data_IF_994029583925
#
_entry.id   IF_994029583925
#
_cell.length_a   1.000
_cell.length_b   1.000
_cell.length_c   1.000
_cell.angle_alpha   90.00
_cell.angle_beta   90.00
_cell.angle_gamma   90.00
#
_symmetry.space_group_name_H-M   'P 1'
#
loop_
_entity.id
_entity.type
_entity.pdbx_description
1 polymer ?
#
# COMPACT_ATOMS: atom_id res chain seq x y z
N UNK A 1 22.44 -75.23 3.17
CA UNK A 1 21.58 -74.50 3.18
C UNK A 1 22.55 -73.11 3.20
N UNK A 2 22.68 -72.90 2.10
CA UNK A 2 23.32 -71.63 1.89
C UNK A 2 22.59 -69.89 2.05
N UNK A 3 22.49 -69.08 2.96
CA UNK A 3 21.24 -68.21 2.76
C UNK A 3 22.02 -66.89 2.27
N UNK A 4 22.02 -66.30 0.97
CA UNK A 4 21.99 -65.04 0.40
C UNK A 4 21.30 -63.98 0.55
N UNK A 5 22.48 -63.23 0.64
CA UNK A 5 22.28 -61.66 1.11
C UNK A 5 22.03 -60.68 0.01
N UNK A 6 21.04 -60.68 -0.17
CA UNK A 6 20.69 -59.56 -1.57
C UNK A 6 20.69 -57.87 -1.03
N UNK A 7 21.68 -57.19 -1.62
CA UNK A 7 21.66 -55.89 -1.23
C UNK A 7 20.78 -55.28 -1.78
N UNK A 8 19.72 -54.57 -1.54
CA UNK A 8 19.19 -52.94 -2.51
C UNK A 8 19.76 -52.20 -2.33
N UNK A 9 20.74 -51.56 -3.67
CA UNK A 9 20.99 -50.57 -3.84
C UNK A 9 19.83 -49.55 -3.97
N UNK A 10 19.25 -48.94 -2.98
CA UNK A 10 18.46 -48.20 -3.23
C UNK A 10 18.79 -46.33 -4.35
N UNK A 11 18.62 -46.47 -5.44
CA UNK A 11 19.31 -45.25 -6.24
C UNK A 11 17.71 -44.13 -5.88
N UNK A 12 18.22 -43.07 -4.94
CA UNK A 12 17.11 -41.99 -4.93
C UNK A 12 17.87 -41.01 -6.00
N UNK A 13 16.52 -40.69 -7.02
CA UNK A 13 17.15 -39.99 -7.93
C UNK A 13 15.99 -39.04 -7.40
N UNK A 14 16.90 -37.66 -6.83
CA UNK A 14 16.01 -36.56 -6.62
C UNK A 14 16.50 -35.49 -7.68
N UNK A 15 14.51 -35.94 -8.57
CA UNK A 15 14.45 -34.82 -9.29
C UNK A 15 14.20 -33.58 -8.24
N UNK A 16 14.68 -32.98 -8.46
CA UNK A 16 14.40 -31.10 -8.10
C UNK A 16 13.08 -30.97 -9.12
N UNK A 17 11.67 -31.09 -8.38
CA UNK A 17 10.93 -30.33 -9.48
C UNK A 17 10.79 -28.72 -9.02
N UNK A 18 11.44 -27.98 -9.68
CA UNK A 18 11.14 -26.66 -9.92
C UNK A 18 9.38 -26.37 -10.32
N UNK A 19 9.14 -26.27 -9.67
CA UNK A 19 7.55 -25.86 -9.20
C UNK A 19 7.55 -24.83 -9.77
N UNK A 20 7.69 -23.73 -11.14
CA UNK A 20 7.01 -23.40 -11.62
C UNK A 20 5.47 -23.38 -11.60
N UNK A 21 4.57 -23.51 -10.26
CA UNK A 21 3.15 -23.00 -10.38
C UNK A 21 2.82 -22.16 -11.54
N UNK A 22 2.61 -22.29 -12.77
CA UNK A 22 2.61 -21.11 -13.29
C UNK A 22 0.75 -20.90 -12.66
N UNK A 23 1.08 -19.85 -12.27
CA UNK A 23 -0.23 -19.26 -11.54
C UNK A 23 -1.00 -18.50 -12.47
N UNK A 24 -2.21 -19.27 -12.31
CA UNK A 24 -3.27 -18.82 -13.31
C UNK A 24 -3.46 -17.22 -13.60
N UNK A 25 -3.44 -16.74 -15.10
CA UNK A 25 -3.87 -15.55 -15.37
C UNK A 25 -5.06 -15.16 -14.78
N UNK A 26 -5.11 -13.54 -14.08
CA UNK A 26 -6.68 -13.22 -13.87
C UNK A 26 -6.62 -11.92 -14.28
N UNK A 27 -7.96 -12.24 -14.85
CA UNK A 27 -8.14 -10.33 -15.01
C UNK A 27 -9.06 -9.94 -14.25
N UNK A 28 -9.02 -8.66 -14.05
CA UNK A 28 -9.75 -7.84 -13.00
C UNK A 28 -11.20 -7.76 -12.99
N UNK A 29 -12.27 -7.63 -12.00
CA UNK A 29 -13.59 -7.69 -12.19
C UNK A 29 -14.41 -6.29 -13.24
N UNK A 30 -15.24 -7.09 -13.86
CA UNK A 30 -16.28 -5.66 -14.53
C UNK A 30 -16.52 -4.73 -13.80
N UNK A 31 -16.20 -3.29 -14.41
CA UNK A 31 -16.45 -2.40 -13.05
C UNK A 31 -17.95 -2.45 -12.45
N UNK A 32 -18.96 -2.75 -13.10
CA UNK A 32 -20.07 -3.01 -11.78
C UNK A 32 -19.98 -3.90 -10.71
N UNK A 33 -19.06 -5.24 -10.43
CA UNK A 33 -19.14 -5.94 -10.08
C UNK A 33 -17.94 -5.60 -9.13
N UNK A 34 -16.88 -4.32 -9.68
CA UNK A 34 -15.91 -3.58 -8.72
C UNK A 34 -16.83 -2.64 -7.77
N UNK A 35 -17.61 -2.02 -8.20
CA UNK A 35 -18.54 -1.27 -7.71
C UNK A 35 -19.22 -1.98 -6.72
N UNK A 36 -20.22 -3.34 -6.54
CA UNK A 36 -20.61 -3.88 -5.36
C UNK A 36 -19.75 -4.20 -4.12
N UNK A 37 -18.67 -4.61 -4.88
CA UNK A 37 -17.50 -5.07 -3.67
C UNK A 37 -16.94 -4.15 -3.11
N UNK A 38 -16.73 -2.87 -3.65
CA UNK A 38 -16.47 -1.75 -3.08
C UNK A 38 -17.34 -1.18 -1.82
N UNK A 39 -18.62 -1.27 -2.21
CA UNK A 39 -19.64 -0.83 -1.50
C UNK A 39 -19.69 -1.67 -0.33
N UNK A 40 -20.12 -2.97 -0.44
CA UNK A 40 -19.77 -4.32 0.64
C UNK A 40 -19.00 -4.59 1.51
N UNK A 41 -17.58 -4.11 0.89
CA UNK A 41 -16.25 -3.77 1.86
C UNK A 41 -17.08 -2.37 2.48
N UNK A 42 -17.01 -1.14 2.33
CA UNK A 42 -17.28 -0.16 2.97
C UNK A 42 -18.08 -0.32 3.93
N UNK A 43 -19.74 -1.46 3.48
CA UNK A 43 -20.63 -1.13 4.64
C UNK A 43 -20.03 -2.58 5.56
N UNK A 44 -19.20 -2.96 5.19
CA UNK A 44 -18.35 -4.16 6.23
C UNK A 44 -17.25 -3.43 7.23
N UNK A 45 -16.48 -2.56 6.47
CA UNK A 45 -15.73 -1.93 7.15
C UNK A 45 -16.13 -0.80 8.60
N UNK A 46 -17.67 -0.27 8.26
CA UNK A 46 -17.74 0.89 9.19
C UNK A 46 -19.06 0.05 10.19
N UNK A 47 -19.57 -1.65 9.95
CA UNK A 47 -20.63 -2.44 10.83
C UNK A 47 -19.19 -3.00 11.88
N UNK A 48 -18.24 -3.16 10.93
CA UNK A 48 -16.88 -4.78 12.14
C UNK A 48 -15.62 -3.46 12.86
N UNK A 49 -15.28 -2.73 12.16
CA UNK A 49 -14.20 -2.05 12.28
C UNK A 49 -14.19 -0.56 13.10
N UNK A 50 -14.85 0.41 12.42
CA UNK A 50 -14.96 1.61 12.68
C UNK A 50 -15.61 1.58 14.22
N UNK A 51 -16.54 0.80 15.02
CA UNK A 51 -16.98 0.95 16.48
C UNK A 51 -15.71 0.86 17.23
N UNK A 52 -15.02 -0.56 17.26
CA UNK A 52 -13.74 -0.48 17.35
C UNK A 52 -12.68 0.78 17.40
N UNK A 53 -12.38 1.24 16.31
CA UNK A 53 -11.48 2.08 16.02
C UNK A 53 -11.81 3.24 16.74
N UNK A 54 -13.02 3.77 16.96
CA UNK A 54 -13.84 4.64 17.41
C UNK A 54 -13.36 5.05 19.14
N UNK A 55 -14.02 3.37 19.57
CA UNK A 55 -13.90 3.38 20.92
C UNK A 55 -12.38 3.27 21.61
N UNK A 56 -11.14 2.80 20.61
CA UNK A 56 -9.82 2.53 20.92
C UNK A 56 -9.06 4.18 20.94
N UNK A 57 -9.56 5.09 20.43
CA UNK A 57 -9.40 6.40 20.17
C UNK A 57 -9.74 7.50 20.87
N UNK A 58 -11.12 7.36 22.08
CA UNK A 58 -12.00 7.82 22.77
C UNK A 58 -12.39 8.69 22.15
N UNK A 59 -13.26 8.68 20.94
CA UNK A 59 -14.17 9.78 20.45
C UNK A 59 -15.53 9.18 19.69
N UNK A 60 -16.66 10.04 20.25
CA UNK A 60 -17.56 9.65 20.40
C UNK A 60 -17.91 10.07 18.78
N UNK A 61 -17.89 11.01 18.31
CA UNK A 61 -18.55 11.78 17.00
C UNK A 61 -16.95 12.03 16.12
N UNK A 62 -17.42 11.91 14.92
CA UNK A 62 -16.14 12.11 14.33
C UNK A 62 -16.80 12.92 13.15
N UNK A 63 -16.71 13.93 12.66
CA UNK A 63 -17.06 14.98 11.48
C UNK A 63 -16.34 15.24 10.79
N UNK A 64 -16.55 14.27 9.36
CA UNK A 64 -16.10 14.52 7.85
C UNK A 64 -17.17 15.99 7.32
N UNK A 65 -16.06 17.02 7.30
CA UNK A 65 -16.55 18.03 6.17
C UNK A 65 -15.73 18.19 5.20
N UNK A 66 -16.75 18.54 4.00
CA UNK A 66 -15.62 18.43 2.45
C UNK A 66 -16.23 19.02 1.91
N UNK A 67 -15.97 19.64 0.53
CA UNK A 67 -16.30 20.03 -0.45
C UNK A 67 -15.93 19.21 -1.92
N UNK A 68 -16.69 19.21 -3.16
CA UNK A 68 -16.70 18.59 -4.77
C UNK A 68 -15.92 19.32 -5.09
N UNK A 69 -14.74 18.39 -5.47
CA UNK A 69 -13.74 18.98 -6.03
C UNK A 69 -12.38 19.37 -5.38
N UNK A 70 -12.87 19.22 -4.41
CA UNK A 70 -11.69 19.35 -2.78
C UNK A 70 -11.79 18.68 -1.76
N UNK A 71 -11.62 17.20 -1.78
CA UNK A 71 -12.14 16.41 -0.92
C UNK A 71 -11.45 16.16 0.17
N UNK A 72 -11.48 16.35 1.58
CA UNK A 72 -11.31 15.23 2.48
C UNK A 72 -10.67 14.12 2.10
N UNK A 73 -9.17 13.47 2.30
CA UNK A 73 -8.61 12.82 1.95
C UNK A 73 -9.56 11.41 2.26
N UNK A 74 -9.76 11.44 3.55
CA UNK A 74 -10.38 10.51 4.06
C UNK A 74 -11.98 10.06 3.58
N UNK A 75 -12.55 11.22 3.52
CA UNK A 75 -14.21 11.34 2.69
C UNK A 75 -14.21 10.54 1.68
N UNK A 76 -12.68 9.86 1.07
CA UNK A 76 -13.09 9.16 -0.51
C UNK A 76 -13.42 8.04 -0.29
N UNK A 77 -12.49 7.21 0.69
CA UNK A 77 -13.28 6.11 1.82
C UNK A 77 -14.36 5.73 1.58
N UNK A 78 -15.21 6.65 2.34
CA UNK A 78 -16.73 6.86 2.82
C UNK A 78 -17.52 6.93 1.67
N UNK A 79 -17.47 7.50 0.28
CA UNK A 79 -18.19 7.33 -0.69
C UNK A 79 -18.34 6.50 -1.42
N UNK A 80 -19.97 6.18 -1.77
CA UNK A 80 -20.39 5.13 -2.20
C UNK A 80 -19.49 4.80 -4.21
N UNK A 81 -19.58 3.33 -4.50
CA UNK A 81 -18.75 3.46 -5.70
C UNK A 81 -19.32 4.25 -6.86
N UNK A 82 -20.36 4.51 -6.93
CA UNK A 82 -20.57 5.49 -7.98
C UNK A 82 -20.76 7.27 -7.74
N UNK A 83 -20.14 7.46 -6.72
CA UNK A 83 -20.06 9.03 -6.56
C UNK A 83 -18.29 8.89 -6.63
N UNK A 84 -17.74 9.62 -7.81
CA UNK A 84 -16.79 9.70 -8.27
C UNK A 84 -15.95 11.04 -7.21
N UNK A 85 -16.85 11.81 -6.81
CA UNK A 85 -16.19 12.84 -6.31
C UNK A 85 -17.63 13.12 -5.30
N UNK A 86 -17.32 14.22 -4.00
CA UNK A 86 -18.31 15.02 -3.14
C UNK A 86 -19.20 15.64 -4.07
N UNK A 87 -20.28 16.03 -3.41
CA UNK A 87 -21.34 16.37 -4.08
C UNK A 87 -21.68 17.86 -3.49
N UNK A 88 -21.40 18.97 -3.92
CA UNK A 88 -21.21 20.22 -3.16
C UNK A 88 -21.25 19.95 -1.97
N UNK A 89 -21.47 20.74 -0.70
CA UNK A 89 -20.75 20.44 0.58
C UNK A 89 -21.01 18.99 0.88
N UNK A 90 -20.30 17.77 1.87
CA UNK A 90 -21.05 16.83 1.82
C UNK A 90 -20.04 17.05 3.58
N UNK A 91 -20.80 16.80 4.24
CA UNK A 91 -21.11 16.29 5.67
C UNK A 91 -21.07 15.20 6.06
N UNK A 92 -20.75 13.98 6.71
CA UNK A 92 -20.67 12.89 7.50
C UNK A 92 -20.32 12.88 8.84
N UNK A 93 -21.59 12.87 9.55
CA UNK A 93 -21.36 12.81 10.69
C UNK A 93 -21.37 10.76 11.34
N UNK A 94 -20.35 10.92 11.89
CA UNK A 94 -20.65 9.33 12.36
C UNK A 94 -20.63 9.39 14.46
N UNK A 95 -21.46 9.05 14.77
CA UNK A 95 -21.75 8.79 16.13
C UNK A 95 -21.79 7.49 16.88
N UNK A 96 -21.01 7.60 18.16
CA UNK A 96 -20.51 6.60 18.53
C UNK A 96 -21.55 6.08 19.62
N UNK A 97 -22.98 5.77 20.20
CA UNK A 97 -23.84 5.92 21.28
C UNK A 97 -22.57 4.86 22.18
N UNK A 98 -22.06 4.29 22.15
CA UNK A 98 -20.94 3.27 23.23
C UNK A 98 -21.66 2.79 23.78
N UNK A 99 -21.43 1.48 24.85
CA UNK A 99 -22.10 0.56 25.45
C UNK A 99 -22.42 -0.45 24.09
N UNK A 100 -21.50 -0.65 23.62
CA UNK A 100 -21.53 -1.47 22.22
C UNK A 100 -22.95 -1.95 21.17
N UNK A 101 -23.52 -0.29 21.52
CA UNK A 101 -24.44 0.29 20.62
C UNK A 101 -23.83 0.26 19.23
N UNK A 102 -24.53 0.04 17.84
CA UNK A 102 -24.29 0.17 16.82
C UNK A 102 -23.80 1.73 16.43
N UNK A 103 -23.09 2.09 15.86
CA UNK A 103 -22.57 3.36 15.26
C UNK A 103 -23.80 4.28 14.58
N UNK A 104 -24.20 5.29 14.45
CA UNK A 104 -25.14 6.07 14.06
C UNK A 104 -24.18 7.04 12.98
N UNK A 105 -24.76 6.73 11.36
CA UNK A 105 -24.11 7.19 10.41
C UNK A 105 -25.08 7.98 9.64
N UNK A 106 -25.21 9.68 9.90
CA UNK A 106 -25.72 10.89 9.41
C UNK A 106 -25.05 11.50 8.05
N UNK A 107 -25.49 12.18 6.81
CA UNK A 107 -24.99 13.19 6.03
C UNK A 107 -26.06 14.09 6.32
N UNK A 108 -25.05 15.35 6.73
CA UNK A 108 -25.61 16.17 6.78
C UNK A 108 -26.27 16.88 5.29
N UNK A 109 -26.70 16.49 3.91
CA UNK A 109 -27.01 16.25 3.16
C UNK A 109 -28.44 16.23 2.53
N UNK A 110 -29.30 16.55 1.09
CA UNK A 110 -30.11 16.32 0.89
C UNK A 110 -30.51 14.97 0.65
N UNK A 111 -29.12 13.91 0.40
CA UNK A 111 -29.62 12.39 -0.32
C UNK A 111 -28.78 11.57 0.76
N UNK A 112 -28.99 10.89 0.79
CA UNK A 112 -28.26 9.46 1.28
C UNK A 112 -26.95 9.53 0.89
N UNK A 113 -25.93 9.33 1.82
CA UNK A 113 -24.12 9.00 1.12
C UNK A 113 -24.16 7.79 0.90
N UNK A 114 -24.64 6.48 -0.11
CA UNK A 114 -24.58 5.21 -0.08
C UNK A 114 -25.82 4.92 0.39
N UNK A 115 -25.51 3.67 1.38
CA UNK A 115 -26.27 2.85 1.81
C UNK A 115 -25.97 3.27 2.87
N UNK A 116 -24.50 3.27 3.20
CA UNK A 116 -24.24 3.83 4.81
C UNK A 116 -24.62 4.86 5.85
N UNK A 117 -25.01 5.80 5.04
CA UNK A 117 -24.98 7.37 5.69
C UNK A 117 -26.34 7.95 4.99
N UNK A 118 -27.09 8.35 6.18
CA UNK A 118 -28.68 7.67 6.01
C UNK A 118 -28.82 10.23 5.71
N UNK A 119 -29.59 10.22 5.26
CA UNK A 119 -29.86 11.95 4.86
C UNK A 119 -30.43 12.20 6.37
N UNK A 120 -30.00 13.33 6.79
CA UNK A 120 -30.22 13.99 8.02
C UNK A 120 -30.21 15.29 7.96
N UNK A 121 -31.07 15.90 6.70
CA UNK A 121 -30.84 17.44 6.08
C UNK A 121 -31.67 17.72 4.88
N UNK A 122 -32.72 18.19 6.05
CA UNK A 122 -34.24 18.56 4.61
C UNK A 122 -34.12 20.04 4.62
N UNK A 123 -33.74 20.82 3.66
CA UNK A 123 -33.24 22.30 3.20
C UNK A 123 -34.72 22.62 3.62
N UNK A 124 -35.98 21.99 2.81
CA UNK A 124 -37.09 23.01 3.12
C UNK A 124 -37.23 23.23 4.07
N UNK A 125 -36.96 22.02 5.35
CA UNK A 125 -37.20 22.31 6.64
C UNK A 125 -36.45 23.45 7.79
N UNK A 126 -34.82 23.41 7.23
CA UNK A 126 -34.16 24.02 7.86
C UNK A 126 -33.23 24.55 6.94
N UNK A 127 -33.03 25.58 5.95
CA UNK A 127 -32.67 26.08 4.98
C UNK A 127 -30.67 26.27 5.07
N UNK A 128 -29.83 26.41 6.60
CA UNK A 128 -28.90 25.91 7.21
C UNK A 128 -28.43 24.91 6.91
N UNK A 129 -27.42 24.41 6.68
CA UNK A 129 -26.73 23.15 6.10
C UNK A 129 -26.07 23.13 7.66
N UNK A 130 -25.17 23.71 8.28
CA UNK A 130 -24.60 23.92 9.30
C UNK A 130 -25.53 24.19 10.40
N UNK A 131 -26.34 25.03 10.94
CA UNK A 131 -27.65 24.63 12.07
C UNK A 131 -27.97 23.24 12.15
N UNK A 132 -28.14 22.47 11.13
CA UNK A 132 -28.62 21.39 11.01
C UNK A 132 -27.61 20.92 11.63
N UNK A 133 -26.03 20.89 10.79
CA UNK A 133 -25.31 19.86 12.22
C UNK A 133 -25.01 20.44 13.18
N UNK A 134 -25.16 21.77 13.69
CA UNK A 134 -25.22 21.72 14.90
C UNK A 134 -26.34 21.24 15.96
N UNK A 135 -27.54 21.39 15.30
CA UNK A 135 -28.77 20.71 16.14
C UNK A 135 -28.29 19.17 16.12
N UNK A 136 -27.98 18.14 15.43
CA UNK A 136 -27.23 16.83 15.32
C UNK A 136 -26.65 16.89 16.56
N UNK A 137 -25.45 17.65 16.65
CA UNK A 137 -24.19 17.56 17.20
C UNK A 137 -25.03 18.10 18.99
N UNK A 138 -25.83 18.78 19.30
CA UNK A 138 -26.32 19.28 20.54
C UNK A 138 -27.55 17.80 20.54
N UNK A 139 -28.04 17.61 19.98
CA UNK A 139 -29.04 16.47 20.10
C UNK A 139 -28.33 15.15 20.42
N UNK A 140 -26.81 14.92 20.31
CA UNK A 140 -26.57 13.81 20.80
C UNK A 140 -25.57 13.81 21.91
N UNK A 141 -24.95 15.53 21.94
CA UNK A 141 -23.95 15.86 23.18
C UNK A 141 -22.83 14.77 23.71
N UNK A 142 -21.96 14.70 22.52
CA UNK A 142 -20.61 14.00 22.40
C UNK A 142 -20.03 14.68 23.33
N UNK A 143 -19.00 14.09 24.01
CA UNK A 143 -17.74 14.44 24.96
C UNK A 143 -16.48 14.56 24.30
N UNK A 144 -16.21 14.24 23.05
CA UNK A 144 -15.09 14.19 22.00
C UNK A 144 -15.85 14.60 20.70
N UNK A 145 -15.40 15.54 20.12
CA UNK A 145 -16.11 15.39 18.52
C UNK A 145 -14.43 15.69 17.52
N UNK A 146 -14.32 14.99 17.13
CA UNK A 146 -13.51 14.54 16.12
C UNK A 146 -13.42 15.33 14.46
N UNK A 147 -12.02 16.37 14.82
CA UNK A 147 -12.19 16.73 12.62
C UNK A 147 -10.87 16.26 12.41
N UNK A 148 -10.64 15.87 11.02
CA UNK A 148 -9.39 16.14 10.31
C UNK A 148 -8.74 16.84 10.25
N UNK A 149 -7.86 17.23 11.46
CA UNK A 149 -6.47 18.11 11.17
C UNK A 149 -5.19 17.36 11.26
N UNK A 150 -4.46 17.34 11.30
CA UNK A 150 -2.99 16.58 11.40
C UNK A 150 -1.69 17.28 11.44
N UNK A 151 -0.78 17.15 12.19
CA UNK A 151 0.51 17.53 11.51
C UNK A 151 1.70 16.66 10.89
N UNK A 152 1.61 15.44 10.87
CA UNK A 152 2.67 14.71 10.23
C UNK A 152 1.59 13.68 9.37
N UNK A 153 0.04 13.42 9.44
CA UNK A 153 -0.13 12.34 7.94
C UNK A 153 -1.20 13.38 7.19
N UNK A 154 -0.49 13.76 6.49
CA UNK A 154 -1.32 14.76 5.18
C UNK A 154 -2.69 14.13 4.71
N UNK A 155 -3.29 12.40 4.60
CA UNK A 155 -4.14 12.20 4.58
C UNK A 155 -5.40 12.45 5.70
N UNK A 156 -4.78 12.56 6.70
CA UNK A 156 -5.33 12.53 8.13
C UNK A 156 -5.52 14.77 8.38
N UNK A 157 -5.35 15.44 7.54
CA UNK A 157 -5.40 16.55 7.27
C UNK A 157 -6.45 17.06 6.59
N UNK A 158 -7.68 16.96 6.39
CA UNK A 158 -8.69 16.79 5.25
C UNK A 158 -9.55 18.25 5.82
N UNK A 159 -9.49 18.69 6.49
CA UNK A 159 -10.63 19.77 6.93
C UNK A 159 -9.79 20.96 6.47
N UNK A 160 -10.48 21.93 5.28
CA UNK A 160 -10.11 22.86 4.69
C UNK A 160 -9.78 23.66 6.16
N UNK A 161 -8.83 24.62 5.79
CA UNK A 161 -9.21 26.36 6.82
C UNK A 161 -10.40 27.04 6.55
N UNK A 162 -11.20 27.14 5.71
CA UNK A 162 -12.43 27.67 5.78
C UNK A 162 -13.32 26.90 6.19
N UNK A 163 -13.52 25.61 5.82
CA UNK A 163 -14.93 24.76 6.13
C UNK A 163 -14.42 24.79 8.36
N UNK A 164 -13.12 24.65 8.77
CA UNK A 164 -13.00 24.89 10.13
C UNK A 164 -13.26 26.13 10.81
N UNK A 165 -12.90 27.13 9.83
CA UNK A 165 -13.64 28.37 10.44
C UNK A 165 -14.86 28.86 10.29
N UNK A 166 -15.66 27.72 9.76
CA UNK A 166 -17.05 27.84 9.24
C UNK A 166 -17.70 27.01 10.49
N UNK A 167 -17.22 25.74 10.61
CA UNK A 167 -17.80 25.39 11.31
C UNK A 167 -17.60 25.62 13.16
N UNK A 168 -16.51 26.32 13.23
CA UNK A 168 -16.05 26.98 14.79
C UNK A 168 -16.66 28.23 15.03
N UNK A 169 -17.26 28.83 13.79
CA UNK A 169 -18.11 29.84 13.88
C UNK A 169 -19.59 29.29 14.63
N UNK A 170 -20.05 28.48 13.77
CA UNK A 170 -21.55 27.73 13.59
C UNK A 170 -21.89 26.91 15.06
N UNK A 171 -20.26 26.50 16.00
CA UNK A 171 -20.36 25.78 16.67
C UNK A 171 -20.84 26.44 18.52
N UNK A 172 -21.47 26.07 18.96
CA UNK A 172 -22.05 26.71 20.26
C UNK A 172 -20.59 26.57 21.39
N UNK A 173 -20.78 27.73 22.14
CA UNK A 173 -19.60 27.91 23.06
C UNK A 173 -19.08 26.54 24.19
N UNK A 174 -20.48 26.00 24.36
CA UNK A 174 -20.52 24.71 25.38
C UNK A 174 -19.58 23.81 24.75
N UNK A 175 -19.73 23.60 23.59
CA UNK A 175 -19.22 22.57 22.12
C UNK A 175 -17.27 22.84 22.43
N UNK A 176 -16.88 23.81 21.97
CA UNK A 176 -15.73 24.12 21.46
C UNK A 176 -14.69 23.87 22.34
N UNK A 177 -14.78 23.52 23.88
CA UNK A 177 -13.77 22.75 23.94
C UNK A 177 -13.39 21.04 24.06
N UNK A 178 -14.53 20.76 23.08
CA UNK A 178 -14.61 19.19 22.96
C UNK A 178 -14.03 18.69 21.61
N UNK A 179 -13.78 19.73 21.01
CA UNK A 179 -13.25 19.77 19.18
C UNK A 179 -11.93 18.61 19.72
N UNK A 180 -11.55 17.90 18.95
CA UNK A 180 -10.50 16.89 19.06
C UNK A 180 -9.82 16.72 17.80
N UNK A 181 -8.27 16.88 17.49
CA UNK A 181 -7.77 16.02 16.56
C UNK A 181 -8.80 14.20 15.95
N UNK A 182 -8.98 14.23 14.55
CA UNK A 182 -9.28 13.04 14.26
C UNK A 182 -8.26 11.84 13.93
N UNK A 183 -6.63 12.93 13.88
CA UNK A 183 -5.76 11.99 13.79
C UNK A 183 -5.41 10.49 13.74
N UNK A 184 -5.47 10.15 15.03
CA UNK A 184 -5.45 8.77 15.40
C UNK A 184 -6.26 7.58 14.83
N UNK A 185 -7.45 8.62 14.60
CA UNK A 185 -8.85 7.77 13.98
C UNK A 185 -8.55 7.61 12.78
N UNK A 186 -8.09 8.48 12.33
CA UNK A 186 -8.35 9.02 10.32
C UNK A 186 -7.12 7.80 9.83
N UNK A 187 -6.04 7.51 10.76
CA UNK A 187 -4.83 6.93 10.92
C UNK A 187 -5.10 5.56 10.94
N UNK A 188 -5.86 5.04 12.07
CA UNK A 188 -6.38 3.75 12.43
C UNK A 188 -7.09 3.41 10.90
N UNK A 189 -8.06 4.20 11.03
CA UNK A 189 -9.24 3.82 9.89
C UNK A 189 -8.79 3.59 8.38
N UNK A 190 -7.38 4.12 7.75
CA UNK A 190 -6.75 4.12 6.53
C UNK A 190 -5.63 2.82 6.60
N UNK A 191 -4.89 2.50 7.52
CA UNK A 191 -4.06 1.91 7.77
C UNK A 191 -4.70 -0.13 7.97
N UNK A 192 -5.83 0.50 9.14
CA UNK A 192 -6.07 -1.76 8.95
C UNK A 192 -6.92 -2.06 8.29
N UNK A 193 -6.98 -3.15 7.95
CA UNK A 193 -7.70 -4.10 6.95
C UNK A 193 -8.75 -5.02 7.82
N UNK A 194 -9.95 -5.12 6.62
CA UNK A 194 -10.77 -6.32 7.98
C UNK A 194 -10.53 -7.40 6.65
N UNK A 195 -10.86 -8.72 6.96
CA UNK A 195 -10.27 -10.15 6.44
C UNK A 195 -10.78 -10.04 5.44
N UNK A 196 -12.06 -9.58 5.21
CA UNK A 196 -12.78 -9.80 3.97
C UNK A 196 -12.10 -8.92 2.47
N UNK A 197 -11.33 -8.12 2.82
CA UNK A 197 -10.53 -7.21 2.04
C UNK A 197 -9.30 -8.31 1.14
N UNK A 198 -8.73 -9.27 1.90
CA UNK A 198 -7.63 -9.93 1.56
C UNK A 198 -7.12 -10.72 0.56
N UNK A 199 -8.84 -11.34 0.04
CA UNK A 199 -8.93 -11.97 -1.09
C UNK A 199 -8.46 -11.00 -2.47
N UNK A 200 -9.46 -9.92 -2.37
CA UNK A 200 -9.05 -8.89 -3.34
C UNK A 200 -7.49 -8.07 -3.14
N UNK A 201 -7.49 -8.12 -2.13
CA UNK A 201 -5.96 -7.37 -2.27
C UNK A 201 -4.43 -8.36 -2.72
N UNK A 202 -4.99 -9.24 -2.44
CA UNK A 202 -3.70 -10.89 -3.00
C UNK A 202 -4.10 -10.60 -4.78
N UNK A 203 -5.45 -10.44 -4.89
CA UNK A 203 -5.54 -10.35 -6.47
C UNK A 203 -5.20 -8.70 -7.38
N UNK A 204 -4.96 -7.89 -6.26
CA UNK A 204 -4.48 -6.86 -6.67
C UNK A 204 -3.11 -6.79 -7.40
N UNK A 205 -2.34 -7.20 -5.81
CA UNK A 205 -0.72 -7.45 -6.52
C UNK A 205 -0.33 -8.70 -7.46
N UNK A 206 -1.35 -9.75 -7.29
CA UNK A 206 -0.92 -10.73 -8.56
C UNK A 206 -1.34 -10.07 -9.21
N UNK A 207 -1.92 -8.98 -9.93
CA UNK A 207 -2.46 -8.36 -11.07
C UNK A 207 -1.23 -7.23 -11.48
N UNK A 208 -0.79 -6.90 -10.73
CA UNK A 208 0.66 -5.87 -10.84
C UNK A 208 1.75 -7.00 -11.27
N UNK A 209 1.98 -7.95 -10.39
CA UNK A 209 2.83 -8.71 -10.70
C UNK A 209 2.84 -9.70 -12.27
N UNK A 210 1.48 -9.97 -12.80
CA UNK A 210 1.33 -10.21 -13.78
C UNK A 210 1.57 -9.34 -15.06
N UNK A 211 1.21 -8.47 -14.75
CA UNK A 211 1.79 -7.02 -15.69
C UNK A 211 3.04 -6.87 -15.65
N UNK A 212 4.06 -6.43 -14.41
CA UNK A 212 5.11 -6.75 -14.47
C UNK A 212 6.45 -7.92 -15.49
N UNK A 213 5.51 -8.99 -15.16
CA UNK A 213 5.97 -10.00 -16.21
C UNK A 213 5.63 -10.28 -17.41
N UNK A 214 4.62 -9.30 -17.92
CA UNK A 214 4.39 -9.21 -18.99
C UNK A 214 5.52 -8.01 -19.94
N UNK A 215 5.63 -7.35 -19.01
CA UNK A 215 6.47 -6.08 -19.65
C UNK A 215 7.90 -6.56 -19.83
N UNK A 216 8.44 -7.26 -18.95
CA UNK A 216 9.94 -8.07 -18.83
C UNK A 216 9.65 -8.99 -19.33
N UNK A 217 8.79 -9.54 -20.83
CA UNK A 217 9.41 -10.59 -21.76
C UNK A 217 9.47 -10.06 -23.00
N UNK A 218 10.24 -10.91 -23.90
CA UNK A 218 10.63 -10.56 -25.49
C UNK A 218 9.27 -9.93 -25.81
N UNK A 219 8.29 -10.19 -25.43
CA UNK A 219 6.62 -10.15 -26.46
C UNK A 219 7.06 -8.33 -26.05
N UNK A 220 7.50 -7.91 -25.43
CA UNK A 220 7.07 -6.30 -25.28
C UNK A 220 8.78 -5.42 -25.80
N UNK A 221 9.81 -6.17 -25.26
CA UNK A 221 10.97 -5.86 -24.59
C UNK A 221 11.63 -6.17 -26.10
N UNK A 222 11.97 -5.83 -27.42
CA UNK A 222 13.19 -5.45 -28.28
C UNK A 222 14.43 -5.23 -28.24
N UNK A 223 15.35 -6.15 -27.82
CA UNK A 223 16.64 -5.86 -27.18
C UNK A 223 17.40 -5.03 -28.59
N UNK A 224 18.07 -4.19 -27.84
CA UNK A 224 18.54 -3.13 -28.90
C UNK A 224 17.88 -1.87 -29.57
N UNK A 225 16.43 -1.66 -29.61
CA UNK A 225 15.33 -0.91 -29.93
C UNK A 225 14.54 0.00 -28.50
N UNK A 226 13.84 -0.78 -27.84
CA UNK A 226 12.89 -0.54 -26.82
C UNK A 226 14.05 0.23 -26.03
N UNK A 227 13.78 1.12 -25.35
CA UNK A 227 13.97 2.18 -24.52
C UNK A 227 13.40 2.05 -23.09
N UNK A 228 13.92 2.50 -22.38
CA UNK A 228 13.42 2.18 -20.81
C UNK A 228 12.10 3.59 -20.90
N UNK A 229 11.77 4.70 -21.94
CA UNK A 229 10.81 5.25 -21.36
C UNK A 229 9.60 4.37 -22.63
N UNK A 230 10.27 4.12 -23.17
CA UNK A 230 8.92 2.93 -24.01
C UNK A 230 8.63 2.51 -23.44
N UNK A 231 9.50 1.23 -22.31
CA UNK A 231 8.68 0.23 -21.56
C UNK A 231 7.86 1.23 -20.07
N UNK A 232 8.29 2.51 -19.86
CA UNK A 232 7.41 3.28 -19.04
C UNK A 232 5.49 3.37 -19.17
N UNK A 233 5.88 3.82 -20.73
CA UNK A 233 4.53 4.00 -21.25
C UNK A 233 4.07 2.86 -21.75
N UNK A 234 4.63 2.09 -21.59
CA UNK A 234 4.21 0.61 -21.77
C UNK A 234 3.32 0.27 -20.55
N UNK A 235 4.16 0.11 -19.23
CA UNK A 235 3.44 -0.21 -18.61
C UNK A 235 2.06 0.40 -18.01
N UNK A 236 2.39 2.10 -18.08
CA UNK A 236 0.90 3.20 -18.07
C UNK A 236 -0.21 2.62 -18.82
N UNK A 237 -0.01 2.57 -20.38
CA UNK A 237 -1.10 2.01 -21.18
C UNK A 237 -1.71 0.64 -20.85
N UNK A 238 -0.54 -0.29 -20.44
CA UNK A 238 -0.89 -2.19 -20.62
C UNK A 238 -2.13 -1.81 -19.16
N UNK A 239 -1.85 -1.05 -17.88
CA UNK A 239 -3.01 -0.81 -16.44
C UNK A 239 -3.97 0.19 -17.54
N UNK A 240 -4.11 0.44 -18.09
CA UNK A 240 -5.21 1.57 -18.29
C UNK A 240 -6.28 0.53 -19.65
N UNK A 241 -5.25 -0.24 -20.34
CA UNK A 241 -6.32 -1.63 -21.03
C UNK A 241 -7.20 -2.15 -20.25
N UNK A 242 -7.24 -2.82 -19.09
CA UNK A 242 -7.64 -2.82 -17.96
C UNK A 242 -8.44 -2.46 -17.11
N UNK A 243 -8.57 -0.82 -17.15
CA UNK A 243 -9.42 0.00 -16.00
C UNK A 243 -8.29 -0.10 -14.91
N UNK A 244 -7.12 -0.08 -14.69
CA UNK A 244 -6.27 -0.17 -13.47
C UNK A 244 -5.68 1.19 -14.03
N UNK A 245 -6.09 1.86 -13.31
CA UNK A 245 -5.68 3.14 -12.66
C UNK A 245 -4.04 2.90 -12.17
N UNK A 246 -3.17 4.14 -12.37
CA UNK A 246 -1.93 3.85 -11.61
C UNK A 246 -1.88 5.08 -10.92
N UNK A 247 -1.14 4.52 -10.08
CA UNK A 247 -0.65 5.89 -8.98
C UNK A 247 0.17 7.02 -9.03
N UNK A 248 0.83 6.38 -9.70
CA UNK A 248 2.19 7.25 -10.25
C UNK A 248 2.36 6.94 -11.54
N UNK A 249 3.94 7.45 -12.09
CA UNK A 249 4.49 6.99 -13.49
C UNK A 249 5.00 6.43 -13.20
N UNK A 250 4.90 4.95 -13.66
CA UNK A 250 6.06 3.99 -13.87
C UNK A 250 7.30 4.22 -13.62
N UNK A 251 8.51 3.66 -13.28
CA UNK A 251 9.86 4.15 -13.51
C UNK A 251 10.34 2.57 -14.13
N UNK A 252 11.58 2.92 -14.78
CA UNK A 252 12.07 1.78 -15.56
C UNK A 252 13.50 2.16 -15.45
N UNK A 253 14.96 1.86 -14.50
CA UNK A 253 15.98 1.67 -15.24
C UNK A 253 16.80 0.66 -15.63
N UNK A 254 17.94 0.88 -15.94
CA UNK A 254 19.06 -0.30 -16.37
C UNK A 254 20.32 0.08 -15.15
N UNK A 255 21.01 -0.70 -14.63
CA UNK A 255 22.07 -1.07 -13.90
C UNK A 255 23.27 -2.12 -15.18
N UNK A 256 24.41 -1.84 -15.79
CA UNK A 256 25.38 -2.42 -16.20
C UNK A 256 25.90 -2.86 -15.09
N UNK A 257 26.91 -4.05 -15.02
CA UNK A 257 28.49 -4.43 -14.13
C UNK A 257 29.17 -3.72 -14.67
N UNK A 258 29.77 -4.13 -16.57
CA UNK A 258 30.44 -4.35 -16.99
C UNK A 258 30.81 -2.07 -17.70
N UNK A 259 30.17 -1.53 -16.96
CA UNK A 259 29.94 0.18 -17.38
C UNK A 259 30.94 0.85 -15.93
N UNK A 260 31.51 1.70 -16.54
CA UNK A 260 32.77 2.78 -16.10
C UNK A 260 32.04 3.01 -14.64
N UNK A 261 30.44 3.26 -14.16
CA UNK A 261 29.92 3.25 -13.14
C UNK A 261 29.03 2.03 -12.77
N UNK A 262 29.52 1.08 -12.15
CA UNK A 262 28.53 -0.07 -11.88
C UNK A 262 27.55 0.26 -11.02
N UNK A 263 26.51 -0.12 -11.41
CA UNK A 263 25.60 -0.49 -10.55
C UNK A 263 24.71 0.82 -10.47
N UNK A 264 24.85 2.21 -10.72
CA UNK A 264 24.19 3.44 -11.01
C UNK A 264 23.28 3.06 -11.70
N UNK A 265 21.86 3.41 -11.38
CA UNK A 265 20.60 3.13 -12.59
C UNK A 265 20.00 4.21 -13.32
N UNK A 266 20.19 4.14 -14.71
CA UNK A 266 19.73 5.18 -15.43
C UNK A 266 18.42 4.94 -16.50
N UNK A 267 17.35 5.82 -15.99
CA UNK A 267 16.20 5.74 -16.16
C UNK A 267 15.72 6.40 -17.28
N UNK A 268 16.10 7.08 -18.20
CA UNK A 268 15.50 8.15 -18.99
C UNK A 268 16.33 7.96 -20.56
N UNK A 269 15.42 7.36 -21.31
CA UNK A 269 15.64 7.43 -22.89
C UNK A 269 17.11 5.93 -22.94
N UNK A 270 17.33 5.29 -22.50
CA UNK A 270 18.45 4.14 -22.10
C UNK A 270 17.89 3.49 -23.19
N UNK A 271 18.39 2.96 -24.58
CA UNK A 271 18.25 1.34 -25.01
C UNK A 271 18.43 0.20 -24.74
N UNK A 272 17.83 -0.94 -24.38
CA UNK A 272 18.24 -2.43 -23.45
C UNK A 272 19.14 -2.78 -24.16
N UNK A 273 19.82 -3.46 -23.89
CA UNK A 273 20.91 -3.79 -24.40
C UNK A 273 20.87 -5.51 -23.65
N UNK A 274 22.09 -6.15 -24.67
CA UNK A 274 22.16 -7.73 -23.84
C UNK A 274 23.33 -7.64 -22.52
N UNK A 275 22.44 -8.38 -21.37
CA UNK A 275 23.80 -8.10 -20.15
C UNK A 275 22.88 -7.25 -19.37
N UNK A 276 21.98 -6.17 -19.49
CA UNK A 276 21.19 -5.25 -18.86
C UNK A 276 20.55 -5.92 -17.79
N UNK A 277 20.70 -5.44 -16.40
CA UNK A 277 19.78 -5.55 -15.19
C UNK A 277 18.76 -4.56 -15.39
N UNK A 278 17.21 -4.73 -15.28
CA UNK A 278 16.07 -4.15 -15.62
C UNK A 278 15.50 -3.93 -14.49
N UNK A 279 15.25 -3.01 -13.73
CA UNK A 279 14.31 -2.86 -12.57
C UNK A 279 13.23 -1.68 -12.71
N UNK A 280 12.06 -2.60 -12.51
CA UNK A 280 10.73 -1.53 -13.21
C UNK A 280 10.34 -1.30 -11.46
N UNK A 281 9.37 -0.14 -10.77
CA UNK A 281 9.34 0.41 -9.69
C UNK A 281 7.24 0.75 -10.78
N UNK A 282 5.86 -0.12 -10.23
CA UNK A 282 5.03 -0.13 -10.49
C UNK A 282 3.71 -0.29 -9.86
N UNK A 283 2.73 0.01 -9.71
CA UNK A 283 1.73 0.71 -8.69
C UNK A 283 0.36 0.96 -9.35
N UNK A 284 -0.49 -0.20 -9.09
CA UNK A 284 -2.16 0.16 -9.91
C UNK A 284 -2.53 0.08 -8.73
N UNK A 285 -3.84 0.81 -9.01
CA UNK A 285 -5.50 1.14 -8.16
C UNK A 285 -6.24 -0.12 -8.42
N UNK A 286 -6.61 -0.90 -7.61
CA UNK A 286 -8.03 -2.05 -7.47
C UNK A 286 -8.44 -2.09 -6.07
N UNK A 287 -10.07 -1.99 -6.56
CA UNK A 287 -10.78 -1.44 -6.01
C UNK A 287 -10.89 -0.56 -4.67
N UNK A 288 -9.88 0.09 -5.05
CA UNK A 288 -9.46 1.55 -4.09
C UNK A 288 -8.19 1.40 -3.33
N UNK A 289 -7.78 0.24 -3.09
CA UNK A 289 -6.60 -0.33 -2.66
C UNK A 289 -5.29 -0.09 -3.57
N UNK A 290 -4.10 0.56 -3.47
CA UNK A 290 -3.03 0.49 -4.17
C UNK A 290 -1.77 -0.38 -3.80
N UNK A 291 -1.42 -0.91 -4.93
CA UNK A 291 0.07 -2.07 -4.95
C UNK A 291 1.09 -1.05 -5.01
N UNK A 292 2.49 -1.28 -4.75
CA UNK A 292 3.53 -1.15 -4.94
C UNK A 292 4.60 -2.39 -5.06
N UNK A 293 5.48 -2.22 -6.15
CA UNK A 293 5.70 -3.28 -6.65
C UNK A 293 7.23 -2.88 -7.41
N UNK A 294 8.59 -3.54 -6.58
CA UNK A 294 9.95 -3.34 -7.65
C UNK A 294 10.26 -4.82 -7.64
N UNK A 295 10.51 -4.77 -9.50
CA UNK A 295 11.11 -6.29 -9.78
C UNK A 295 11.88 -6.19 -10.33
N UNK A 296 13.61 -7.21 -10.89
CA UNK A 296 14.10 -6.84 -11.73
C UNK A 296 13.79 -7.91 -12.80
N UNK A 297 14.57 -7.71 -14.17
CA UNK A 297 14.97 -8.74 -15.13
C UNK A 297 16.22 -8.27 -15.22
N UNK A 298 16.64 -9.96 -16.48
CA UNK A 298 18.05 -9.66 -17.11
C UNK A 298 17.86 -9.96 -18.36
N UNK A 299 18.77 -9.36 -18.84
CA UNK A 299 18.58 -9.76 -20.69
C UNK A 299 19.49 -10.45 -21.25
N UNK A 300 19.26 -11.48 -21.49
CA UNK A 300 20.28 -12.63 -21.97
C UNK A 300 21.33 -11.98 -22.80
N UNK A 301 22.63 -12.06 -22.82
CA UNK A 301 23.61 -12.49 -23.23
C UNK A 301 23.99 -13.64 -24.48
N UNK A 302 24.55 -13.68 -25.72
CA UNK A 302 24.49 -14.54 -26.59
C UNK A 302 25.23 -15.74 -25.78
N UNK A 303 24.18 -17.15 -25.39
CA UNK A 303 25.28 -18.17 -24.94
C UNK A 303 24.61 -18.34 -23.42
N UNK A 304 23.95 -17.50 -22.81
CA UNK A 304 23.58 -16.72 -21.32
C UNK A 304 21.80 -17.65 -21.52
N UNK A 305 21.53 -18.84 -20.54
CA UNK A 305 20.32 -19.57 -19.95
C UNK A 305 19.92 -18.92 -19.08
N UNK A 306 20.39 -18.39 -18.11
CA UNK A 306 19.86 -17.52 -16.66
C UNK A 306 21.09 -16.40 -16.16
N UNK A 307 20.29 -15.53 -15.34
CA UNK A 307 21.28 -14.36 -15.24
C UNK A 307 22.70 -14.90 -14.26
N UNK A 308 24.03 -14.34 -14.21
CA UNK A 308 25.32 -14.38 -13.63
C UNK A 308 24.97 -14.53 -12.56
N UNK A 309 26.11 -15.53 -11.78
CA UNK A 309 26.09 -15.72 -10.45
C UNK A 309 26.22 -14.94 -9.18
N UNK A 310 26.50 -14.05 -10.23
CA UNK A 310 26.72 -12.57 -9.13
C UNK A 310 25.71 -11.58 -8.84
N UNK A 311 24.84 -11.43 -9.91
CA UNK A 311 23.63 -10.82 -10.00
C UNK A 311 22.49 -11.39 -8.93
N UNK A 312 22.48 -13.36 -9.36
CA UNK A 312 21.97 -14.10 -8.02
C UNK A 312 21.98 -13.79 -6.57
N UNK A 313 23.33 -13.93 -6.47
CA UNK A 313 23.73 -13.67 -5.14
C UNK A 313 23.43 -12.51 -4.46
N UNK A 314 23.47 -11.47 -5.89
CA UNK A 314 22.77 -9.43 -4.88
C UNK A 314 21.40 -9.79 -4.85
N UNK A 315 20.37 -10.37 -5.86
CA UNK A 315 19.11 -10.83 -5.41
C UNK A 315 19.02 -11.79 -3.96
N UNK A 316 19.39 -12.56 -3.70
CA UNK A 316 20.09 -12.98 -2.44
C UNK A 316 19.69 -12.58 -1.06
N UNK A 317 20.58 -11.43 -1.33
CA UNK A 317 20.89 -10.50 0.08
C UNK A 317 20.46 -9.55 0.17
N UNK A 318 19.57 -9.46 -1.00
CA UNK A 318 18.55 -8.19 -0.68
C UNK A 318 17.12 -8.99 -0.59
N UNK A 319 16.90 -10.24 -0.39
CA UNK A 319 15.93 -10.95 0.32
C UNK A 319 16.13 -11.14 1.14
N UNK A 320 17.02 -11.32 1.93
CA UNK A 320 17.40 -11.43 3.19
C UNK A 320 17.60 -10.33 3.78
N UNK A 321 17.87 -9.16 3.48
CA UNK A 321 17.19 -7.76 4.06
C UNK A 321 16.18 -7.64 4.05
N UNK A 322 15.03 -8.30 3.55
CA UNK A 322 13.44 -8.36 3.73
C UNK A 322 13.06 -8.83 4.72
N UNK A 323 13.88 -10.44 4.93
CA UNK A 323 13.63 -11.31 6.10
C UNK A 323 14.12 -10.74 7.28
N UNK A 324 15.16 -10.01 7.46
CA UNK A 324 15.52 -9.68 8.34
C UNK A 324 14.43 -8.05 8.99
N UNK A 325 14.06 -7.43 7.82
CA UNK A 325 13.21 -6.51 8.19
C UNK A 325 11.92 -6.94 8.65
N UNK A 326 11.14 -8.12 8.13
CA UNK A 326 10.03 -8.00 8.31
C UNK A 326 9.99 -8.94 9.74
N UNK A 327 11.12 -9.29 9.86
CA UNK A 327 11.54 -10.22 11.44
C UNK A 327 11.28 -9.13 12.60
N UNK A 328 11.46 -8.08 12.62
CA UNK A 328 11.52 -6.80 13.36
C UNK A 328 10.00 -6.31 13.23
N UNK A 329 8.75 -6.72 12.60
CA UNK A 329 7.70 -6.30 12.96
C UNK A 329 6.94 -6.97 14.01
N UNK A 330 6.87 -6.24 14.95
CA UNK A 330 6.25 -6.35 16.03
C UNK A 330 4.83 -5.33 16.80
N UNK A 331 4.09 -6.01 16.90
CA UNK A 331 2.73 -4.79 17.44
C UNK A 331 3.42 -4.02 18.79
N UNK A 332 2.52 -2.50 18.38
CA UNK A 332 2.84 -1.35 19.54
C UNK A 332 4.97 -0.99 19.05
N UNK A 333 5.47 -1.42 18.33
CA UNK A 333 7.00 -1.10 18.06
C UNK A 333 6.95 0.49 17.14
N UNK A 334 7.27 1.14 17.27
CA UNK A 334 7.65 2.08 16.31
C UNK A 334 7.98 2.23 15.07
N UNK A 335 7.68 2.58 14.26
CA UNK A 335 8.51 2.48 12.93
C UNK A 335 10.30 2.73 12.82
N UNK A 336 11.01 3.58 13.87
CA UNK A 336 11.62 3.88 14.13
C UNK A 336 12.67 2.87 14.72
N UNK A 337 12.09 1.73 15.65
CA UNK A 337 12.73 1.07 16.68
C UNK A 337 12.99 -0.41 15.40
N UNK A 338 12.37 -0.70 14.23
CA UNK A 338 11.44 -1.38 13.70
C UNK A 338 12.76 -0.96 12.26
N UNK A 339 12.93 0.10 11.98
CA UNK A 339 14.51 0.51 11.06
C UNK A 339 15.25 0.06 11.79
N UNK A 340 15.92 0.90 12.83
CA UNK A 340 16.83 0.75 13.29
C UNK A 340 17.75 -0.96 13.54
N UNK A 341 16.86 -1.40 14.43
CA UNK A 341 17.19 -2.66 14.28
C UNK A 341 17.14 -3.66 12.99
N UNK A 342 16.38 -3.56 12.48
CA UNK A 342 16.83 -3.99 10.80
C UNK A 342 17.89 -3.87 10.46
N UNK A 343 18.38 -2.19 10.36
CA UNK A 343 19.64 -1.55 9.92
C UNK A 343 20.83 -2.65 10.80
N UNK A 344 21.16 -2.68 11.79
CA UNK A 344 21.96 -3.18 13.17
C UNK A 344 22.20 -4.73 12.42
N UNK A 345 21.15 -5.06 12.43
CA UNK A 345 21.27 -6.86 11.99
C UNK A 345 21.95 -7.04 10.78
N UNK A 346 21.45 -6.50 9.63
CA UNK A 346 22.22 -6.18 8.41
C UNK A 346 23.12 -5.99 8.48
N UNK A 347 23.70 -4.76 8.78
CA UNK A 347 25.09 -4.50 8.71
C UNK A 347 26.16 -5.69 9.72
N UNK A 348 25.12 -6.09 10.74
CA UNK A 348 26.25 -7.27 11.47
C UNK A 348 26.50 -8.57 10.45
N UNK A 349 25.75 -8.77 9.74
CA UNK A 349 25.86 -9.67 8.92
C UNK A 349 26.14 -9.42 7.31
N UNK A 350 26.77 -8.33 7.69
CA UNK A 350 27.64 -7.75 6.53
C UNK A 350 27.54 -7.39 4.93
N UNK A 351 25.67 -6.95 4.97
CA UNK A 351 24.79 -6.11 3.94
C UNK A 351 25.11 -5.14 4.20
N UNK A 352 24.83 -3.92 2.60
CA UNK A 352 24.73 -2.78 2.45
C UNK A 352 23.52 -2.08 2.59
N UNK A 353 22.73 -2.12 3.70
CA UNK A 353 21.69 -1.76 3.67
C UNK A 353 21.06 -0.35 3.72
N UNK A 354 19.70 0.15 2.87
CA UNK A 354 19.05 0.73 2.62
C UNK A 354 17.32 0.43 2.71
N UNK A 355 16.55 0.98 3.76
CA UNK A 355 15.22 0.36 4.22
C UNK A 355 14.35 1.77 3.79
N UNK A 356 12.98 1.58 3.23
CA UNK A 356 12.55 2.63 2.81
C UNK A 356 11.06 2.55 2.78
N UNK A 357 10.67 1.18 3.86
CA UNK A 357 9.38 0.95 3.75
C UNK A 357 8.36 1.51 4.39
N UNK A 358 7.01 1.62 3.87
CA UNK A 358 5.90 2.56 4.11
C UNK A 358 4.58 1.85 4.24
N UNK A 359 3.46 2.06 4.94
CA UNK A 359 2.23 1.53 4.81
C UNK A 359 1.22 1.79 3.53
N UNK A 360 0.88 0.88 3.28
CA UNK A 360 -0.05 0.80 1.66
C UNK A 360 -1.53 0.47 1.80
N UNK A 361 -2.04 1.16 1.14
CA UNK A 361 -3.53 0.67 1.35
C UNK A 361 -4.58 1.42 0.28
N UNK A 362 -5.14 2.51 0.68
CA UNK A 362 -6.24 3.85 0.20
C UNK A 362 -5.00 4.82 -1.05
N UNK A 363 -4.16 4.78 -0.09
CA UNK A 363 -3.05 5.49 -0.82
C UNK A 363 -1.69 4.58 -1.20
N UNK A 364 -1.06 4.82 -1.91
CA UNK A 364 0.57 4.46 -2.14
C UNK A 364 1.09 4.47 -1.07
N UNK A 365 1.70 5.82 -0.52
CA UNK A 365 2.05 6.09 0.44
C UNK A 365 0.94 5.94 1.40
N UNK A 366 0.96 5.24 1.95
CA UNK A 366 0.03 5.14 3.07
C UNK A 366 0.02 5.57 4.42
N UNK A 367 -0.93 6.19 5.31
CA UNK A 367 -0.61 6.29 6.45
C UNK A 367 -0.36 5.56 7.49
N UNK A 368 0.57 6.01 8.43
CA UNK A 368 1.01 4.34 9.68
C UNK A 368 2.04 4.67 9.82
N UNK A 369 2.81 3.66 10.22
CA UNK A 369 4.50 3.66 10.70
C UNK A 369 5.47 3.80 9.76
N UNK A 370 5.99 4.86 9.66
CA UNK A 370 6.93 4.92 8.41
C UNK A 370 7.96 4.46 8.74
N UNK A 371 8.98 3.54 8.13
CA UNK A 371 10.23 2.35 8.45
C UNK A 371 11.01 2.93 7.51
N UNK A 372 11.89 3.65 7.39
CA UNK A 372 12.73 4.08 6.59
C UNK A 372 12.79 5.52 5.72
N UNK A 373 13.49 6.30 5.05
CA UNK A 373 13.31 6.75 3.54
C UNK A 373 15.02 6.99 3.43
N UNK A 374 14.42 7.22 1.42
CA UNK A 374 15.87 6.90 0.66
C UNK A 374 17.22 7.57 0.74
N UNK A 375 16.70 8.46 1.71
CA UNK A 375 17.28 10.00 2.01
C UNK A 375 17.56 10.02 3.71
N UNK A 376 17.15 8.93 4.27
CA UNK A 376 17.21 9.24 5.27
C UNK A 376 17.24 7.72 6.25
N UNK A 377 18.15 7.29 6.64
CA UNK A 377 18.77 5.47 7.24
C UNK A 377 18.56 6.06 8.75
N UNK A 378 18.23 6.47 9.63
CA UNK A 378 18.02 7.09 11.13
C UNK A 378 16.72 7.31 11.35
N UNK A 379 16.41 7.60 12.53
CA UNK A 379 14.63 7.76 13.03
C UNK A 379 14.27 9.13 12.91
N UNK A 380 12.76 8.93 12.44
CA UNK A 380 12.09 10.09 11.26
C UNK A 380 11.37 10.34 12.66
N UNK A 381 11.38 12.08 12.98
CA UNK A 381 10.21 12.45 13.58
C UNK A 381 8.49 12.63 12.77
N UNK A 382 7.68 12.05 13.71
CA UNK A 382 6.21 11.96 13.23
C UNK A 382 6.01 10.48 12.88
N UNK A 383 5.99 10.55 11.67
CA UNK A 383 5.57 9.05 11.07
C UNK A 383 6.14 7.81 11.80
N UNK A 384 7.81 8.28 12.33
CA UNK A 384 8.52 7.27 12.21
C UNK A 384 8.41 6.34 13.78
N UNK A 385 7.51 7.42 14.20
CA UNK A 385 7.71 7.67 16.02
C UNK A 385 6.04 7.00 16.35
N UNK A 386 5.40 6.66 15.22
CA UNK A 386 3.59 5.70 14.92
C UNK A 386 4.20 4.22 15.51
N UNK A 387 3.20 3.43 16.41
CA UNK A 387 3.67 2.17 16.29
C UNK A 387 2.86 1.25 15.08
N UNK A 388 3.05 0.31 15.11
CA UNK A 388 2.65 -0.28 13.92
C UNK A 388 1.31 -1.20 14.99
N UNK A 389 0.50 -1.21 14.28
CA UNK A 389 -0.51 -2.16 15.10
C UNK A 389 -0.86 -3.73 13.87
N UNK A 390 -1.58 -4.27 14.33
CA UNK A 390 -1.62 -5.77 13.60
C UNK A 390 -3.01 -5.40 12.69
N UNK A 391 -3.06 -6.30 11.29
CA UNK A 391 -3.60 -5.74 10.37
C UNK A 391 -3.42 -4.76 9.16
N UNK A 392 -2.37 -4.58 9.18
CA UNK A 392 -2.14 -3.70 8.06
C UNK A 392 -1.14 -3.81 6.98
N UNK A 393 -1.15 -3.56 6.10
CA UNK A 393 -0.26 -3.97 4.92
C UNK A 393 0.39 -2.86 4.76
N UNK A 394 1.89 -3.21 4.04
CA UNK A 394 3.16 -2.43 3.82
C UNK A 394 3.96 -3.02 2.69
N UNK A 395 4.43 -1.53 1.95
CA UNK A 395 4.78 -2.22 0.93
C UNK A 395 6.84 -2.08 1.33
N UNK A 396 6.92 -3.27 1.80
CA UNK A 396 8.58 -3.71 2.09
C UNK A 396 9.26 -3.47 0.99
N UNK A 397 9.70 -2.30 0.83
CA UNK A 397 10.38 -1.36 0.31
C UNK A 397 12.39 -0.88 0.72
N UNK A 398 12.97 -1.86 -0.36
CA UNK A 398 14.22 -1.45 0.35
C UNK A 398 15.08 -1.58 -1.01
N UNK A 399 16.37 -1.25 -0.65
CA UNK A 399 17.47 -1.95 -1.32
C UNK A 399 18.94 -2.36 -0.50
N UNK A 400 19.51 -3.59 -0.98
CA UNK A 400 20.57 -3.46 -0.92
C UNK A 400 21.72 -3.48 -1.81
N UNK A 401 22.83 -2.96 -1.72
CA UNK A 401 23.84 -2.87 -2.36
C UNK A 401 25.17 -4.43 -2.40
N UNK A 402 25.38 -4.97 -3.17
CA UNK A 402 26.37 -6.18 -3.31
C UNK A 402 27.88 -5.46 -4.13
N UNK A 403 28.95 -5.81 -3.26
CA UNK A 403 30.10 -5.62 -3.94
C UNK A 403 30.52 -7.28 -4.71
N UNK A 404 30.94 -6.62 -5.73
CA UNK A 404 32.03 -7.75 -6.62
C UNK A 404 32.98 -7.42 -6.91
N UNK A 405 34.07 -7.88 -6.16
CA UNK A 405 35.61 -7.29 -6.93
C UNK A 405 35.53 -6.21 -6.35
N UNK A 406 35.43 -5.06 -7.69
CA UNK A 406 35.81 -3.72 -8.03
C UNK A 406 34.38 -2.94 -8.45
N UNK A 407 33.36 -3.74 -9.01
CA UNK A 407 31.89 -3.24 -9.38
C UNK A 407 30.82 -3.80 -8.25
N UNK A 408 30.26 -2.73 -8.09
CA UNK A 408 28.79 -3.15 -7.95
C UNK A 408 27.54 -2.92 -7.95
N UNK A 409 26.71 -3.89 -7.42
CA UNK A 409 25.42 -3.54 -8.24
C UNK A 409 24.10 -3.58 -6.92
N UNK A 410 23.00 -2.26 -7.28
CA UNK A 410 22.17 -2.43 -6.11
C UNK A 410 20.77 -3.18 -6.34
N UNK A 411 20.47 -4.28 -5.80
CA UNK A 411 19.08 -4.81 -5.91
C UNK A 411 17.73 -4.16 -5.03
N UNK A 412 17.56 -3.00 -5.84
CA UNK A 412 16.06 -2.42 -5.20
C UNK A 412 15.21 -3.67 -5.23
N UNK A 413 14.18 -3.95 -3.68
CA UNK A 413 12.71 -4.67 -3.90
C UNK A 413 11.94 -4.14 -3.28
N UNK A 414 10.84 -4.39 -3.89
CA UNK A 414 9.44 -3.89 -3.01
C UNK A 414 8.63 -5.06 -3.67
N UNK A 415 7.66 -4.89 -2.10
CA UNK A 415 6.69 -6.06 -2.34
C UNK A 415 5.06 -5.79 -1.15
N UNK A 416 4.45 -5.63 -1.91
CA UNK A 416 3.40 -5.88 -0.78
C UNK A 416 2.51 -6.95 0.27
N UNK A 417 2.90 -6.66 1.55
CA UNK A 417 3.04 -7.62 2.41
C UNK A 417 1.70 -7.14 3.59
N UNK A 418 1.26 -7.79 4.33
CA UNK A 418 0.40 -7.64 5.29
C UNK A 418 0.99 -8.74 6.63
N UNK A 419 0.88 -7.45 8.09
CA UNK A 419 0.80 -7.68 9.19
C UNK A 419 -0.05 -8.06 9.92
N UNK A 420 -0.26 -9.34 10.31
CA UNK A 420 -1.40 -9.94 11.15
C UNK A 420 -1.46 -10.14 12.85
N UNK A 421 -0.24 -9.42 12.81
CA UNK A 421 -0.43 -9.32 14.34
C UNK A 421 1.36 -10.16 14.76
N UNK A 422 0.92 -11.52 14.38
CA UNK A 422 2.04 -12.69 14.80
C UNK A 422 3.12 -12.56 13.57
N UNK A 423 3.04 -12.53 12.43
CA UNK A 423 3.65 -12.34 12.01
C UNK A 423 3.47 -11.57 10.48
N UNK A 424 4.88 -11.39 9.19
CA UNK A 424 4.26 -10.81 8.03
C UNK A 424 3.83 -11.66 6.69
N UNK A 425 3.32 -11.67 6.24
CA UNK A 425 2.98 -12.63 4.75
C UNK A 425 3.08 -11.67 3.62
N UNK A 426 3.86 -11.96 2.53
CA UNK A 426 3.33 -11.17 1.10
C UNK A 426 2.01 -12.07 0.72
N UNK A 427 1.67 -10.30 -0.03
CA UNK A 427 0.12 -10.89 -0.38
C UNK A 427 0.12 -11.65 -1.69
N UNK A 428 1.20 -11.53 -2.72
CA UNK A 428 1.34 -12.32 -3.99
C UNK A 428 2.82 -12.94 -3.62
N UNK A 429 3.37 -13.38 -2.65
CA UNK A 429 5.23 -13.61 -2.64
C UNK A 429 5.92 -12.23 -2.93
N UNK A 430 7.29 -13.22 -2.92
CA UNK A 430 8.48 -11.73 -3.62
C UNK A 430 8.91 -12.42 -4.61
N UNK A 431 9.79 -11.32 -5.11
CA UNK A 431 10.76 -12.06 -6.32
C UNK A 431 12.29 -12.80 -6.22
N UNK A 432 12.06 -14.20 -5.96
CA UNK A 432 13.07 -14.98 -5.88
C UNK A 432 13.87 -14.86 -6.90
N UNK A 433 13.77 -14.93 -8.35
CA UNK A 433 14.60 -14.94 -9.38
C UNK A 433 14.68 -14.12 -10.39
N UNK A 434 15.07 -13.44 -11.07
CA UNK A 434 14.92 -12.47 -12.10
C UNK A 434 13.89 -13.21 -13.05
N UNK A 435 13.34 -12.21 -13.83
CA UNK A 435 12.79 -12.57 -14.83
C UNK A 435 13.78 -12.54 -16.00
N UNK A 436 13.31 -13.54 -17.10
CA UNK A 436 13.86 -13.35 -18.02
C UNK A 436 14.23 -13.01 -19.81
N UNK A 437 14.48 -12.10 -20.18
CA UNK A 437 14.24 -11.64 -21.55
C UNK A 437 15.46 -11.95 -22.18
N UNK A 438 15.42 -13.10 -23.44
CA UNK A 438 16.02 -13.77 -23.90
C UNK A 438 15.81 -13.03 -26.22
#
# INVERSE_FOLDING_TARGET
>A
MLKQIILLASLTCSTAFSANVLAENISPLPLKQRATVVDELLQQRVQQLLPELMQQNDIDMWVLISREYNEDPILKTFLPSDWLSARRRTILVIHNPGNGENLETLAIARYNVGDVFKSAWNPEQQPDQWQRLMEVITEHNPDAIAINQSKDFAQADGITATDKELFMAALPDNLKNKIVSAEPLAVSWLEKRIAAELPYYRNAVKLAHQIIAEGFSSKVVSVGETTTEDLQWWFRERAAKENLPVWFHPSVSVQRIDDPQPGHPRSTGVVIQPGDLLHVDFGITYLRLNTDTQQHAYVLKEGESDAPDALKQALANANKLQDILTEQFEETRSGNDILLAALEEARSEGLEPMIYTHPIGYYGHGSGPTIGMWDKQHAIPGGGEYPLFSNTAYSIELNNKTTFEDKAITIMLEEDAFFDGDGVSYLNGRQQSFHLID
#
